data_IF_629986746766
#
_entry.id   IF_629986746766
#
_cell.length_a   1.000
_cell.length_b   1.000
_cell.length_c   1.000
_cell.angle_alpha   90.00
_cell.angle_beta   90.00
_cell.angle_gamma   90.00
#
_symmetry.space_group_name_H-M   'P 1'
#
loop_
_entity.id
_entity.type
_entity.pdbx_description
1 polymer ?
#
# COMPACT_ATOMS: atom_id res chain seq x y z
N UNK A 1 -19.13 -6.43 7.64
CA UNK A 1 -17.72 -6.50 6.48
C UNK A 1 -18.37 -7.61 5.59
N UNK A 2 -18.40 -7.32 4.38
CA UNK A 2 -18.42 -8.50 3.26
C UNK A 2 -17.35 -9.34 3.60
N UNK A 3 -16.91 -11.05 3.50
CA UNK A 3 -15.47 -11.69 3.08
C UNK A 3 -15.23 -11.16 2.49
N UNK A 4 -14.46 -11.67 1.94
CA UNK A 4 -13.24 -11.78 0.15
C UNK A 4 -12.31 -12.51 0.61
N UNK A 5 -11.46 -13.01 -0.61
CA UNK A 5 -10.36 -13.71 -0.72
C UNK A 5 -9.95 -12.77 -1.81
N UNK A 6 -8.60 -12.61 -2.04
CA UNK A 6 -7.56 -12.02 -3.08
C UNK A 6 -6.79 -13.36 -3.73
N UNK A 7 -7.07 -13.38 -4.96
CA UNK A 7 -6.97 -14.61 -5.63
C UNK A 7 -5.17 -14.14 -6.80
N UNK A 8 -4.50 -14.90 -6.79
CA UNK A 8 -3.15 -14.42 -7.56
C UNK A 8 -2.15 -13.59 -7.32
N UNK A 9 -2.31 -12.89 -6.28
CA UNK A 9 -1.29 -11.82 -5.89
C UNK A 9 -0.85 -11.98 -4.45
N UNK A 10 0.36 -11.23 -3.98
CA UNK A 10 0.19 -10.86 -2.56
C UNK A 10 -0.36 -9.79 -2.12
N UNK A 11 -0.82 -10.34 -0.73
CA UNK A 11 -1.78 -9.20 -0.26
C UNK A 11 -1.34 -8.06 -0.63
N UNK A 12 -1.55 -6.70 -0.30
CA UNK A 12 -1.02 -5.28 0.12
C UNK A 12 -0.36 -5.45 0.89
N UNK A 13 -0.82 -5.44 1.90
CA UNK A 13 0.32 -5.43 3.05
C UNK A 13 1.63 -6.37 3.72
N UNK A 14 1.37 -7.17 2.49
CA UNK A 14 2.79 -8.57 2.17
C UNK A 14 3.74 -7.70 1.45
N UNK A 15 3.40 -7.43 0.32
CA UNK A 15 4.46 -6.40 -0.65
C UNK A 15 5.53 -6.20 0.27
N UNK A 16 6.54 -6.23 -0.18
CA UNK A 16 8.09 -5.95 0.04
C UNK A 16 7.82 -4.44 0.75
N UNK A 17 7.88 -3.10 -0.49
CA UNK A 17 7.83 -1.80 -0.17
C UNK A 17 7.08 -1.48 0.94
N UNK A 18 5.95 -2.07 1.38
CA UNK A 18 4.68 -1.87 2.34
C UNK A 18 5.14 -1.83 2.85
N UNK A 19 5.63 -3.50 3.53
CA UNK A 19 6.54 -3.74 4.71
C UNK A 19 7.57 -2.98 5.06
N UNK A 20 8.44 -2.05 4.12
CA UNK A 20 9.55 -1.64 4.03
C UNK A 20 8.75 -0.14 5.30
N UNK A 21 7.90 0.13 4.22
CA UNK A 21 7.16 1.74 4.97
C UNK A 21 6.37 1.03 6.21
N UNK A 22 5.64 -0.23 6.61
CA UNK A 22 5.36 -0.13 7.63
C UNK A 22 6.38 -0.57 8.89
N UNK A 23 7.53 -0.95 8.23
CA UNK A 23 8.97 -1.14 9.58
C UNK A 23 9.21 0.32 9.94
N UNK A 24 9.07 1.63 9.41
CA UNK A 24 9.26 3.29 9.71
C UNK A 24 8.33 3.37 10.96
N UNK A 25 6.94 3.17 10.37
CA UNK A 25 6.12 3.51 11.33
C UNK A 25 5.80 2.57 12.69
N UNK A 26 6.03 1.17 12.61
CA UNK A 26 6.27 0.41 13.09
C UNK A 26 7.59 0.91 14.34
N UNK A 27 8.57 1.40 13.56
CA UNK A 27 9.59 1.36 14.67
C UNK A 27 9.71 3.01 15.03
N UNK A 28 9.09 3.82 14.65
CA UNK A 28 8.89 5.29 15.03
C UNK A 28 7.91 5.11 16.37
N UNK A 29 6.67 4.33 16.11
CA UNK A 29 5.29 3.79 17.51
C UNK A 29 6.37 3.18 18.73
N UNK A 30 6.60 2.15 18.45
CA UNK A 30 7.92 0.97 19.31
C UNK A 30 9.23 0.99 18.72
N UNK A 31 10.01 2.04 19.76
CA UNK A 31 11.09 1.39 19.62
C UNK A 31 12.09 0.05 20.04
N UNK A 32 11.23 -0.74 20.34
CA UNK A 32 11.81 -2.22 20.99
C UNK A 32 11.37 -3.43 19.77
N UNK A 33 11.12 -2.86 18.80
CA UNK A 33 10.79 -3.58 17.49
C UNK A 33 11.90 -3.77 16.77
N UNK A 34 12.70 -5.06 17.26
CA UNK A 34 13.97 -5.35 16.37
C UNK A 34 13.93 -5.56 15.08
N UNK A 35 12.59 -6.33 14.74
CA UNK A 35 11.99 -6.24 13.33
C UNK A 35 12.21 -5.86 12.25
N UNK A 36 11.82 -4.68 12.69
CA UNK A 36 11.06 -3.58 12.32
C UNK A 36 12.65 -2.37 11.84
N UNK A 37 13.49 -2.39 13.33
CA UNK A 37 14.75 -1.90 13.21
C UNK A 37 15.33 -2.55 12.00
N UNK A 38 15.78 -3.93 11.73
CA UNK A 38 16.30 -4.77 10.76
C UNK A 38 15.68 -4.59 9.43
N UNK A 39 14.87 -4.49 9.49
CA UNK A 39 14.15 -4.27 8.25
C UNK A 39 14.35 -2.67 7.33
N UNK A 40 14.52 -1.74 8.14
CA UNK A 40 14.50 -0.02 8.07
C UNK A 40 16.05 0.19 7.85
N UNK A 41 17.11 -0.24 8.64
CA UNK A 41 18.55 0.31 9.58
C UNK A 41 18.76 0.53 7.94
N UNK A 42 18.71 0.68 7.15
CA UNK A 42 19.80 0.52 5.69
C UNK A 42 19.28 0.01 4.46
N UNK A 43 17.45 0.56 4.27
CA UNK A 43 16.72 0.62 3.56
C UNK A 43 16.09 2.04 3.92
N UNK A 44 16.18 3.00 3.04
CA UNK A 44 16.72 2.99 1.65
C UNK A 44 18.45 2.80 2.24
N UNK A 45 18.81 2.74 1.10
CA UNK A 45 21.04 2.24 1.72
C UNK A 45 21.62 3.42 2.26
N UNK A 46 21.75 3.73 3.27
CA UNK A 46 22.47 4.11 4.12
C UNK A 46 24.02 3.82 4.29
N UNK A 47 24.82 3.01 3.89
CA UNK A 47 25.78 2.31 3.81
C UNK A 47 26.11 1.84 5.64
N UNK A 48 24.87 1.14 5.89
CA UNK A 48 24.85 0.38 7.39
C UNK A 48 25.08 -1.06 6.89
N UNK A 49 26.19 -2.13 6.44
CA UNK A 49 25.96 -3.29 5.97
C UNK A 49 26.01 -3.91 6.90
N UNK A 50 25.42 -5.41 7.00
CA UNK A 50 25.65 -6.36 7.45
C UNK A 50 26.08 -6.26 8.73
N UNK A 51 27.84 -6.31 8.26
CA UNK A 51 28.48 -6.59 9.61
C UNK A 51 28.46 -5.80 10.23
N UNK A 52 28.07 -4.55 10.36
CA UNK A 52 27.68 -3.52 11.15
C UNK A 52 26.34 -3.83 11.96
N UNK A 53 25.57 -4.61 11.54
CA UNK A 53 24.25 -4.71 11.77
C UNK A 53 24.29 -6.00 13.13
N UNK A 54 25.46 -6.72 12.78
CA UNK A 54 25.15 -8.46 13.50
C UNK A 54 26.48 -7.34 14.53
N UNK A 55 27.25 -7.09 14.41
CA UNK A 55 27.60 -6.11 15.95
C UNK A 55 26.53 -5.17 16.95
N UNK A 56 26.00 -4.84 16.53
CA UNK A 56 24.38 -3.98 17.11
C UNK A 56 23.80 -5.30 17.63
N UNK A 57 23.81 -6.25 16.94
CA UNK A 57 22.63 -7.24 17.42
C UNK A 57 23.50 -7.93 18.59
N UNK A 58 24.69 -8.47 18.46
CA UNK A 58 25.71 -9.21 19.98
C UNK A 58 25.88 -7.98 20.70
N UNK A 59 25.93 -6.79 20.55
CA UNK A 59 25.23 -5.72 21.61
C UNK A 59 24.37 -5.43 22.50
N UNK A 60 23.22 -5.60 21.97
CA UNK A 60 22.09 -5.51 21.98
C UNK A 60 21.49 -7.14 23.14
N UNK A 61 21.73 -8.23 22.65
CA UNK A 61 21.51 -9.47 23.35
C UNK A 61 22.96 -9.39 24.74
N UNK A 62 23.81 -8.99 24.24
CA UNK A 62 25.07 -8.76 25.58
C UNK A 62 24.55 -7.67 26.57
N UNK A 63 23.72 -7.10 26.15
CA UNK A 63 23.23 -6.00 27.11
C UNK A 63 22.01 -6.04 27.61
N UNK A 64 20.99 -6.95 26.87
CA UNK A 64 19.56 -7.49 27.15
C UNK A 64 18.63 -5.91 26.86
N UNK A 65 19.18 -5.03 25.71
CA UNK A 65 18.27 -4.10 25.05
C UNK A 65 17.90 -3.97 23.55
N UNK A 66 17.21 -3.35 23.45
CA UNK A 66 16.34 -3.18 21.67
C UNK A 66 17.92 -3.15 21.11
N UNK A 67 17.75 -3.24 19.35
CA UNK A 67 18.71 -2.65 18.61
C UNK A 67 18.57 -0.97 18.36
N UNK A 68 17.42 -0.85 18.56
CA UNK A 68 17.38 1.25 18.76
C UNK A 68 17.58 1.43 19.99
N UNK A 69 18.08 0.79 21.04
CA UNK A 69 18.69 1.27 22.50
C UNK A 69 19.93 1.48 21.89
N UNK A 70 20.77 0.23 21.66
CA UNK A 70 22.58 0.29 21.01
C UNK A 70 22.45 1.33 20.11
N UNK A 71 22.06 1.47 18.93
CA UNK A 71 21.89 2.60 17.96
C UNK A 71 22.18 3.62 18.54
N UNK A 72 21.27 4.31 19.30
CA UNK A 72 21.28 5.26 20.11
C UNK A 72 22.37 5.74 21.02
N UNK A 73 23.34 4.72 20.96
CA UNK A 73 24.69 4.81 21.91
C UNK A 73 25.56 4.19 21.11
N UNK A 74 25.93 4.54 20.29
CA UNK A 74 27.23 3.21 19.76
C UNK A 74 28.20 3.66 19.85
N UNK A 75 28.86 4.59 20.73
CA UNK A 75 29.68 4.25 21.44
C UNK A 75 29.89 3.47 22.25
N UNK A 76 28.98 3.00 23.19
CA UNK A 76 28.86 1.80 24.09
C UNK A 76 29.02 0.38 23.43
N UNK A 77 29.25 0.29 22.00
CA UNK A 77 29.93 -0.67 21.43
C UNK A 77 31.46 -1.03 21.17
N UNK A 78 31.73 0.31 21.55
CA UNK A 78 33.49 0.82 21.47
C UNK A 78 34.06 0.47 20.42
N UNK A 79 35.23 -0.11 20.30
CA UNK A 79 36.18 -0.81 19.10
C UNK A 79 35.94 -1.23 18.32
N UNK A 80 34.87 -1.87 18.49
CA UNK A 80 34.56 -2.98 17.17
C UNK A 80 33.55 -2.11 15.93
N UNK A 81 33.01 -1.18 16.27
CA UNK A 81 32.82 -0.18 15.13
C UNK A 81 33.35 1.00 14.89
N UNK A 82 34.14 1.34 13.68
CA UNK A 82 34.90 2.48 13.10
C UNK A 82 33.83 3.97 13.48
N UNK A 83 34.23 4.59 13.66
CA UNK A 83 33.88 5.92 13.85
C UNK A 83 32.86 6.22 12.90
N UNK A 84 32.76 5.81 11.47
CA UNK A 84 32.33 6.38 10.13
C UNK A 84 31.08 5.46 10.24
N UNK A 85 30.76 3.84 10.78
CA UNK A 85 30.00 3.41 10.90
C UNK A 85 29.24 3.81 12.34
N UNK A 86 29.95 4.34 13.42
CA UNK A 86 29.26 4.58 14.68
C UNK A 86 27.99 6.34 13.94
N UNK A 87 28.57 6.73 13.42
CA UNK A 87 27.95 8.55 12.77
C UNK A 87 26.67 7.89 12.12
N UNK A 88 26.82 6.52 10.86
CA UNK A 88 25.54 6.45 10.04
C UNK A 88 24.57 5.75 11.02
N UNK A 89 24.64 4.96 12.35
CA UNK A 89 23.73 4.77 13.03
C UNK A 89 23.16 5.53 13.93
N UNK A 90 23.81 6.30 14.50
CA UNK A 90 23.52 7.16 14.93
C UNK A 90 22.84 8.71 14.42
N UNK A 91 22.96 8.76 13.29
CA UNK A 91 22.10 9.57 12.47
C UNK A 91 20.75 8.81 11.70
N UNK A 92 20.72 7.73 11.64
CA UNK A 92 19.61 6.52 11.72
C UNK A 92 18.82 7.02 12.88
N UNK A 93 19.43 6.55 14.05
CA UNK A 93 18.29 6.55 15.44
C UNK A 93 18.57 7.77 15.72
N UNK A 94 18.89 8.69 15.45
CA UNK A 94 18.39 10.61 15.54
C UNK A 94 17.14 10.73 14.98
N UNK A 95 16.95 10.28 13.45
CA UNK A 95 16.20 10.52 12.40
C UNK A 95 14.74 9.50 13.13
N UNK A 96 14.93 8.34 13.48
CA UNK A 96 13.88 7.74 14.07
C UNK A 96 13.17 8.41 15.53
N UNK A 97 14.23 8.91 16.32
CA UNK A 97 13.94 9.63 17.74
C UNK A 97 12.87 10.97 17.08
N UNK A 98 13.08 11.64 15.82
CA UNK A 98 12.48 12.82 15.52
C UNK A 98 11.08 12.14 15.11
N UNK A 99 10.98 11.10 14.80
CA UNK A 99 9.55 10.31 14.15
C UNK A 99 9.27 9.95 15.79
N UNK A 100 9.32 9.33 16.57
CA UNK A 100 8.76 9.43 17.82
C UNK A 100 8.34 10.50 18.50
N UNK A 101 8.97 11.57 18.11
CA UNK A 101 8.44 12.68 19.13
C UNK A 101 7.16 13.44 18.06
N UNK A 102 7.11 13.13 16.81
CA UNK A 102 5.78 13.63 16.03
C UNK A 102 4.83 12.86 16.15
N UNK A 103 5.23 11.15 16.45
CA UNK A 103 4.14 10.14 16.17
C UNK A 103 2.57 10.30 17.30
N UNK A 104 2.59 11.56 18.30
CA UNK A 104 1.67 11.85 19.26
C UNK A 104 1.46 13.16 18.75
N UNK A 105 1.52 13.90 17.88
CA UNK A 105 1.55 15.63 17.42
C UNK A 105 1.00 15.63 16.48
N UNK A 106 1.03 14.48 15.16
CA UNK A 106 0.68 14.25 13.87
C UNK A 106 -0.45 13.30 13.72
N UNK A 107 -1.77 13.60 13.04
CA UNK A 107 -2.74 12.82 12.73
C UNK A 107 -1.83 11.90 11.92
N UNK A 108 -1.98 10.24 11.71
CA UNK A 108 -1.86 8.90 11.17
C UNK A 108 -1.08 9.90 9.70
N UNK A 109 -1.96 10.28 8.91
CA UNK A 109 -1.68 10.74 7.50
C UNK A 109 -0.89 11.56 7.54
N UNK A 110 -0.79 12.78 8.04
CA UNK A 110 0.31 13.71 7.79
C UNK A 110 1.87 12.55 8.83
N UNK A 111 1.39 12.15 9.77
CA UNK A 111 2.93 11.61 10.16
C UNK A 111 3.82 10.67 8.91
N UNK A 112 2.73 9.93 8.76
CA UNK A 112 3.18 8.85 7.98
C UNK A 112 3.46 9.11 6.16
N UNK A 113 2.76 10.43 5.88
CA UNK A 113 3.67 11.27 4.96
C UNK A 113 5.01 11.61 5.05
N UNK A 114 5.09 12.32 6.18
CA UNK A 114 6.39 12.81 6.76
C UNK A 114 7.50 11.37 6.74
N UNK A 115 6.83 10.88 7.80
CA UNK A 115 8.21 9.70 7.65
C UNK A 115 8.69 9.18 6.17
N UNK A 116 7.74 8.60 5.56
CA UNK A 116 7.70 8.11 4.34
C UNK A 116 8.98 9.50 3.43
N UNK A 117 8.34 10.36 3.51
CA UNK A 117 9.52 11.38 2.50
C UNK A 117 10.55 11.42 3.12
N UNK A 118 11.33 11.62 4.46
CA UNK A 118 12.31 12.14 5.77
C UNK A 118 12.84 11.02 5.40
N UNK A 119 12.30 9.74 5.77
CA UNK A 119 12.74 8.30 5.46
C UNK A 119 13.79 7.87 3.97
N UNK A 120 13.43 8.85 3.52
CA UNK A 120 13.92 8.93 1.45
C UNK A 120 13.90 8.04 0.72
N UNK A 121 12.23 6.87 1.89
CA UNK A 121 11.68 5.93 0.60
C UNK A 121 11.01 6.11 -0.30
N UNK A 122 10.37 7.30 -0.18
CA UNK A 122 8.95 7.81 -1.27
C UNK A 122 10.27 8.30 -2.34
N UNK A 123 11.42 9.05 -2.23
CA UNK A 123 12.09 9.37 -2.99
C UNK A 123 13.47 8.36 -3.80
N UNK A 124 13.57 7.64 -2.98
CA UNK A 124 14.31 6.15 -3.68
C UNK A 124 13.43 5.41 -4.99
N UNK A 125 11.83 5.39 -4.44
CA UNK A 125 11.23 4.60 -5.10
C UNK A 125 11.26 5.55 -6.49
N UNK A 126 10.85 6.79 -6.43
CA UNK A 126 10.54 7.93 -7.36
C UNK A 126 11.82 8.06 -8.49
N UNK A 127 12.74 7.89 -7.86
CA UNK A 127 13.85 7.32 -8.64
C UNK A 127 14.22 6.35 -9.72
N UNK A 128 13.26 5.12 -9.50
CA UNK A 128 13.67 4.01 -10.14
C UNK A 128 12.28 4.46 -11.30
N UNK A 129 13.08 4.20 -12.66
CA UNK A 129 12.17 4.49 -13.52
C UNK A 129 11.89 3.11 -14.26
N UNK A 130 12.09 1.75 -13.66
CA UNK A 130 11.77 1.10 -14.72
C UNK A 130 10.32 0.80 -13.76
N UNK A 131 10.06 -0.16 -14.48
CA UNK A 131 8.18 -0.33 -14.07
C UNK A 131 8.34 -0.88 -13.05
N UNK A 132 8.73 -1.80 -12.42
CA UNK A 132 8.76 -2.29 -10.93
C UNK A 132 9.25 -0.58 -9.57
N UNK A 133 9.55 0.13 -10.21
CA UNK A 133 9.86 1.11 -9.11
C UNK A 133 9.02 2.22 -9.64
N UNK A 134 8.23 1.99 -10.71
CA UNK A 134 7.31 2.96 -10.74
C UNK A 134 6.08 2.45 -9.79
N UNK A 135 5.87 0.82 -9.86
CA UNK A 135 4.92 0.39 -9.36
C UNK A 135 4.71 0.13 -7.44
N UNK A 136 6.04 0.17 -7.28
CA UNK A 136 6.56 0.63 -5.72
C UNK A 136 6.59 1.61 -5.43
N UNK A 137 6.52 2.86 -6.18
CA UNK A 137 6.30 4.05 -6.06
C UNK A 137 4.78 4.20 -5.76
N UNK A 138 3.42 3.85 -6.88
CA UNK A 138 2.64 3.51 -7.02
C UNK A 138 1.78 2.93 -5.73
N UNK A 139 2.09 2.50 -4.98
CA UNK A 139 1.90 1.28 -3.59
C UNK A 139 2.19 2.21 -2.62
N UNK A 140 3.38 3.20 -2.45
CA UNK A 140 3.58 3.89 -1.59
C UNK A 140 2.44 4.68 -1.41
N UNK A 141 2.61 5.41 -2.66
CA UNK A 141 0.93 6.61 -3.07
C UNK A 141 -0.34 5.88 -2.46
N UNK A 142 -0.73 4.86 -2.34
CA UNK A 142 -1.90 3.92 -2.27
C UNK A 142 -1.83 3.65 -1.07
N UNK A 143 -0.72 3.53 -0.37
CA UNK A 143 -0.66 3.46 1.09
C UNK A 143 -0.74 4.46 1.91
N UNK A 144 -0.37 5.77 1.57
CA UNK A 144 -0.85 6.82 2.04
C UNK A 144 -2.07 7.06 1.68
N UNK A 145 -2.99 7.32 0.30
CA UNK A 145 -4.55 7.16 0.72
C UNK A 145 -5.22 6.51 1.10
N UNK A 146 -4.90 4.75 1.80
CA UNK A 146 -5.30 3.94 2.47
C UNK A 146 -5.41 4.71 3.98
N UNK A 147 -4.12 5.24 4.22
CA UNK A 147 -4.09 5.94 5.46
C UNK A 147 -5.27 7.31 5.54
N UNK A 148 -5.34 8.09 4.67
CA UNK A 148 -6.25 9.14 4.89
C UNK A 148 -7.47 8.82 4.98
N UNK A 149 -7.85 8.03 4.10
CA UNK A 149 -9.10 7.18 4.08
C UNK A 149 -9.73 6.98 5.33
N UNK A 150 -8.69 6.23 6.14
CA UNK A 150 -8.81 5.58 7.33
C UNK A 150 -9.30 6.72 8.19
N UNK A 151 -8.31 7.71 8.09
CA UNK A 151 -8.17 9.01 8.77
C UNK A 151 -9.92 9.76 8.68
N UNK A 152 -10.32 9.88 7.56
CA UNK A 152 -11.90 10.44 7.12
C UNK A 152 -13.11 9.57 7.28
N UNK A 153 -12.58 8.02 7.77
CA UNK A 153 -13.66 7.19 8.30
C UNK A 153 -13.69 7.48 9.73
N UNK A 154 -13.09 7.69 10.42
CA UNK A 154 -12.99 8.04 12.04
C UNK A 154 -12.88 9.50 12.48
N UNK A 155 -12.91 10.10 11.16
CA UNK A 155 -13.60 11.60 11.43
C UNK A 155 -14.87 12.00 11.51
N UNK A 156 -15.73 10.49 10.55
CA UNK A 156 -16.83 10.74 10.47
C UNK A 156 -17.40 9.62 11.82
N UNK A 157 -16.67 9.26 11.98
CA UNK A 157 -17.38 8.53 13.38
C UNK A 157 -17.49 8.94 14.64
N UNK A 158 -16.38 10.01 14.68
CA UNK A 158 -16.69 11.33 15.88
C UNK A 158 -15.34 11.68 16.31
N UNK A 159 -14.52 10.67 15.92
CA UNK A 159 -13.03 10.73 16.04
C UNK A 159 -12.36 12.14 16.06
N UNK A 160 -12.30 12.65 16.24
CA UNK A 160 -11.28 14.11 16.25
C UNK A 160 -9.80 13.95 15.53
N UNK A 161 -9.21 13.25 16.48
CA UNK A 161 -8.29 12.89 16.37
C UNK A 161 -7.29 11.28 16.21
N UNK A 162 -6.79 11.06 14.75
CA UNK A 162 -6.34 9.39 14.92
C UNK A 162 -4.42 8.84 14.88
N UNK A 163 -4.07 8.56 15.52
CA UNK A 163 -3.29 7.99 15.66
C UNK A 163 -2.21 6.90 14.94
N UNK A 164 -1.43 7.13 14.42
CA UNK A 164 -1.00 6.17 13.07
C UNK A 164 -0.96 4.80 13.93
N UNK A 165 -1.07 4.84 15.52
CA UNK A 165 -0.72 3.59 16.43
C UNK A 165 -2.20 2.79 15.89
N UNK A 166 -3.00 3.43 15.27
CA UNK A 166 -4.77 2.95 15.39
C UNK A 166 -4.70 2.32 13.76
N UNK A 167 -4.09 3.11 12.86
CA UNK A 167 -3.70 2.68 11.95
C UNK A 167 -3.08 1.24 11.78
N UNK A 168 -1.61 1.34 12.33
CA UNK A 168 -1.18 -0.35 12.78
C UNK A 168 -2.00 -1.25 12.91
N UNK A 169 -2.65 -1.01 14.17
CA UNK A 169 -3.56 -1.79 14.56
C UNK A 169 -4.62 -2.38 13.73
N UNK A 170 -5.45 -1.75 12.65
CA UNK A 170 -6.21 -2.11 11.94
C UNK A 170 -5.49 -2.99 10.61
N UNK A 171 -4.43 -2.98 10.46
CA UNK A 171 -3.45 -3.37 9.56
C UNK A 171 -2.92 -4.74 9.57
N UNK A 172 -2.89 -4.68 11.52
CA UNK A 172 -2.17 -5.96 11.82
C UNK A 172 -3.93 -6.96 12.02
N UNK A 173 -4.75 -6.29 12.18
CA UNK A 173 -6.13 -7.53 12.30
C UNK A 173 -6.16 -7.96 10.46
N UNK A 174 -6.07 -7.25 9.67
CA UNK A 174 -6.60 -7.44 8.46
C UNK A 174 -5.47 -8.42 7.67
N UNK A 175 -4.43 -8.82 7.96
CA UNK A 175 -3.16 -9.29 8.03
C UNK A 175 -3.47 -10.71 8.74
N UNK A 176 -3.70 -11.00 9.97
CA UNK A 176 -4.34 -12.02 10.16
C UNK A 176 -5.67 -13.00 9.97
N UNK A 177 -6.49 -11.70 9.66
CA UNK A 177 -7.42 -12.35 9.07
C UNK A 177 -7.15 -13.40 7.20
N UNK A 178 -6.67 -12.66 6.81
CA UNK A 178 -6.03 -12.96 5.58
C UNK A 178 -5.26 -14.66 5.76
N UNK A 179 -5.01 -15.17 6.79
CA UNK A 179 -3.91 -15.98 6.98
C UNK A 179 -4.98 -17.59 7.47
N UNK A 180 -5.92 -16.51 7.95
CA UNK A 180 -7.47 -17.86 8.47
C UNK A 180 -8.22 -17.83 7.59
N UNK A 181 -8.10 -18.44 6.44
CA UNK A 181 -9.32 -18.34 5.72
C UNK A 181 -9.95 -19.81 6.31
N UNK A 182 -11.13 -19.88 6.01
CA UNK A 182 -12.01 -20.90 6.46
C UNK A 182 -13.23 -21.16 4.32
N UNK A 183 -12.64 -22.12 3.87
CA UNK A 183 -12.95 -22.40 2.68
C UNK A 183 -14.67 -22.35 2.34
N UNK A 184 -15.55 -22.52 3.35
CA UNK A 184 -16.76 -22.98 3.58
C UNK A 184 -17.54 -21.96 3.51
N UNK A 185 -17.38 -20.82 3.70
CA UNK A 185 -18.20 -19.03 3.54
C UNK A 185 -18.31 -18.63 2.09
N UNK A 186 -19.41 -18.49 1.77
CA UNK A 186 -19.48 -17.63 0.58
C UNK A 186 -18.55 -15.94 0.37
N UNK A 187 -18.18 -15.79 -0.43
CA UNK A 187 -16.82 -15.07 -0.39
C UNK A 187 -17.12 -13.77 -2.06
N UNK A 188 -16.37 -12.51 -1.46
CA UNK A 188 -15.85 -11.95 -2.75
C UNK A 188 -14.41 -12.01 -3.37
N UNK A 189 -14.49 -13.06 -4.36
CA UNK A 189 -13.04 -12.91 -4.81
C UNK A 189 -12.31 -11.65 -5.76
N UNK A 190 -11.11 -10.99 -5.20
CA UNK A 190 -10.69 -10.16 -5.85
C UNK A 190 -9.31 -10.57 -6.68
N UNK A 191 -9.21 -10.31 -7.19
CA UNK A 191 -8.15 -10.79 -8.87
C UNK A 191 -7.93 -9.05 -9.67
N UNK A 192 -6.93 -9.77 -9.97
CA UNK A 192 -6.36 -8.45 -11.12
C UNK A 192 -6.84 -9.35 -12.57
N UNK A 193 -7.00 -8.57 -13.82
CA UNK A 193 -7.12 -8.82 -14.97
C UNK A 193 -6.90 -10.21 -15.39
N UNK A 194 -5.22 -10.19 -15.34
CA UNK A 194 -4.43 -11.10 -15.66
C UNK A 194 -4.52 -12.76 -14.99
N UNK A 195 -4.83 -12.22 -13.54
CA UNK A 195 -5.37 -13.49 -12.32
C UNK A 195 -6.51 -14.21 -13.14
N UNK A 196 -7.41 -13.37 -13.88
CA UNK A 196 -8.62 -13.68 -14.28
C UNK A 196 -8.79 -14.65 -15.46
N UNK A 197 -7.88 -14.84 -15.92
CA UNK A 197 -7.50 -15.50 -17.34
C UNK A 197 -8.03 -17.46 -16.68
N UNK A 198 -8.91 -17.71 -17.74
CA UNK A 198 -9.46 -19.23 -17.76
C UNK A 198 -10.34 -19.11 -16.73
N UNK A 199 -10.61 -18.30 -15.37
CA UNK A 199 -11.44 -18.35 -14.60
C UNK A 199 -12.93 -17.71 -15.35
N UNK A 200 -14.11 -17.90 -14.29
CA UNK A 200 -15.30 -17.50 -14.75
C UNK A 200 -15.59 -17.21 -13.80
N UNK A 201 -16.73 -16.55 -13.95
CA UNK A 201 -18.17 -15.61 -12.59
C UNK A 201 -19.04 -15.63 -13.12
N UNK A 202 -20.14 -15.88 -12.28
CA UNK A 202 -21.84 -15.49 -12.61
C UNK A 202 -21.94 -14.11 -12.66
N UNK A 203 -21.51 -13.16 -11.97
CA UNK A 203 -21.54 -11.65 -11.68
C UNK A 203 -19.47 -11.30 -11.57
N UNK A 204 -19.21 -10.38 -12.73
CA UNK A 204 -17.49 -9.60 -12.07
C UNK A 204 -18.26 -7.93 -12.00
N UNK A 205 -17.61 -7.48 -11.15
CA UNK A 205 -17.33 -5.76 -10.96
C UNK A 205 -16.13 -5.56 -11.51
N UNK A 206 -16.07 -4.78 -12.71
CA UNK A 206 -14.64 -4.11 -12.98
C UNK A 206 -14.60 -3.12 -12.70
N UNK A 207 -13.98 -2.62 -11.47
CA UNK A 207 -13.30 -1.21 -10.99
C UNK A 207 -12.15 -0.48 -11.37
N UNK A 208 -12.31 1.19 -11.08
CA UNK A 208 -11.06 1.50 -11.61
C UNK A 208 -11.47 1.65 -13.33
N UNK A 209 -12.48 1.71 -14.07
CA UNK A 209 -12.88 2.01 -15.58
C UNK A 209 -12.69 3.88 -15.66
N UNK A 210 -11.29 4.47 -15.39
CA UNK A 210 -10.75 5.62 -15.26
C UNK A 210 -9.95 5.71 -15.83
N UNK A 211 -9.79 6.85 -17.06
CA UNK A 211 -8.48 7.30 -17.61
C UNK A 211 -7.15 7.44 -16.51
N UNK A 212 -6.27 7.38 -17.55
CA UNK A 212 -4.74 7.43 -16.32
C UNK A 212 -5.09 5.63 -15.15
N UNK A 213 -6.06 5.23 -15.62
CA UNK A 213 -6.11 4.14 -14.13
C UNK A 213 -6.10 2.95 -15.06
N UNK A 214 -7.28 2.93 -16.16
CA UNK A 214 -7.43 2.29 -16.99
C UNK A 214 -7.96 2.36 -18.38
N UNK A 215 -7.44 2.92 -19.46
CA UNK A 215 -6.28 2.40 -19.56
C UNK A 215 -5.05 3.30 -18.52
N UNK A 216 -3.72 2.52 -18.18
CA UNK A 216 -2.62 3.63 -17.40
C UNK A 216 -2.10 4.52 -18.36
N UNK A 217 -1.91 5.61 -17.39
CA UNK A 217 -1.22 6.94 -18.13
C UNK A 217 0.08 6.52 -18.56
N UNK A 218 0.31 5.12 -18.32
CA UNK A 218 1.64 5.04 -18.43
C UNK A 218 1.53 4.06 -20.30
N UNK A 219 0.81 4.22 -20.60
CA UNK A 219 0.14 3.39 -22.36
C UNK A 219 -0.03 4.72 -22.90
N UNK A 220 1.36 4.75 -24.00
CA UNK A 220 1.67 6.01 -24.90
C UNK A 220 1.93 5.41 -26.43
N UNK A 221 1.62 3.98 -26.30
CA UNK A 221 1.79 3.99 -27.76
C UNK A 221 0.00 2.79 -28.06
N UNK A 222 0.13 3.16 -29.47
CA UNK A 222 -0.86 2.47 -30.00
C UNK A 222 -0.90 0.93 -29.68
N UNK A 223 0.22 0.32 -30.05
CA UNK A 223 0.50 -1.12 -29.72
C UNK A 223 -0.09 -1.12 -27.79
N UNK A 224 0.68 -0.49 -26.91
CA UNK A 224 0.03 -1.16 -25.28
C UNK A 224 -1.56 -0.45 -25.42
N UNK A 225 -1.85 0.77 -25.90
CA UNK A 225 -3.38 0.75 -25.94
C UNK A 225 -4.19 -0.01 -26.10
N UNK A 226 -3.79 -0.81 -27.12
CA UNK A 226 -4.43 -2.56 -27.83
C UNK A 226 -4.96 -3.23 -26.63
N UNK A 227 -3.04 -3.70 -26.28
CA UNK A 227 -3.25 -4.29 -25.17
C UNK A 227 -3.84 -3.87 -23.96
N UNK A 228 -4.30 -3.00 -23.52
CA UNK A 228 -5.04 -2.60 -22.71
C UNK A 228 -7.03 -2.77 -23.03
N UNK A 229 -7.23 -2.51 -24.15
CA UNK A 229 -8.15 -3.06 -24.69
C UNK A 229 -8.65 -4.74 -24.25
N UNK A 230 -7.40 -5.63 -25.32
CA UNK A 230 -7.50 -7.05 -25.09
C UNK A 230 -7.41 -7.46 -23.65
N UNK A 231 -7.29 -6.89 -22.45
CA UNK A 231 -7.45 -7.09 -21.04
C UNK A 231 -8.88 -6.57 -20.67
N UNK A 232 -9.05 -5.43 -21.38
CA UNK A 232 -11.12 -5.12 -20.96
C UNK A 232 -11.68 -6.43 -21.62
N UNK A 233 -11.35 -6.64 -22.61
CA UNK A 233 -11.90 -7.83 -23.25
C UNK A 233 -11.94 -8.92 -22.34
N UNK A 234 -10.85 -9.32 -21.97
CA UNK A 234 -10.18 -10.58 -21.48
C UNK A 234 -11.70 -10.50 -20.07
N UNK A 235 -11.74 -9.12 -19.26
CA UNK A 235 -12.31 -8.67 -18.09
C UNK A 235 -13.69 -9.00 -18.16
N UNK A 236 -14.23 -8.38 -19.00
CA UNK A 236 -15.72 -8.62 -19.39
C UNK A 236 -16.09 -10.13 -19.88
N UNK A 237 -15.22 -10.66 -20.64
CA UNK A 237 -15.66 -12.06 -20.79
C UNK A 237 -15.66 -13.15 -19.94
N UNK A 238 -15.39 -12.76 -18.90
CA UNK A 238 -15.25 -13.81 -17.42
C UNK A 238 -16.66 -13.73 -16.58
N UNK A 239 -17.47 -12.45 -16.99
CA UNK A 239 -18.69 -12.98 -16.58
C UNK A 239 -19.65 -13.91 -17.48
N UNK A 240 -20.23 -14.39 -16.74
CA UNK A 240 -21.36 -15.55 -17.40
C UNK A 240 -22.83 -15.06 -17.62
N UNK A 241 -22.92 -13.95 -16.39
CA UNK A 241 -23.88 -13.38 -16.59
C UNK A 241 -24.47 -11.82 -16.17
N UNK A 242 -23.86 -10.91 -15.63
CA UNK A 242 -23.45 -9.46 -15.10
C UNK A 242 -22.28 -9.20 -15.24
N UNK A 243 -22.10 -7.81 -15.84
CA UNK A 243 -20.90 -7.33 -15.96
C UNK A 243 -21.26 -6.08 -15.26
N UNK A 244 -20.72 -5.50 -14.10
CA UNK A 244 -20.93 -3.94 -13.70
C UNK A 244 -19.47 -3.35 -14.04
N UNK A 245 -19.03 -2.75 -14.86
CA UNK A 245 -18.05 -1.50 -15.03
C UNK A 245 -18.47 0.15 -14.31
N UNK A 246 -17.34 0.01 -13.20
CA UNK A 246 -17.51 1.22 -12.24
C UNK A 246 -16.21 1.93 -12.25
N UNK A 247 -16.42 2.95 -12.29
CA UNK A 247 -15.54 4.46 -12.25
C UNK A 247 -16.06 5.14 -10.78
N UNK A 248 -14.97 5.56 -10.29
CA UNK A 248 -14.93 6.72 -9.00
C UNK A 248 -15.57 8.17 -10.01
N UNK A 249 -16.16 9.34 -9.29
CA UNK A 249 -16.06 10.19 -9.77
C UNK A 249 -15.27 11.39 -9.17
N UNK A 250 -14.30 10.73 -8.07
CA UNK A 250 -13.48 11.11 -7.57
C UNK A 250 -12.08 10.41 -6.76
N UNK A 251 -10.95 10.94 -6.36
CA UNK A 251 -9.94 10.09 -6.02
C UNK A 251 -9.39 11.01 -5.11
N UNK A 252 -8.52 10.72 -3.99
CA UNK A 252 -7.63 10.85 -3.43
C UNK A 252 -6.43 10.42 -3.63
N UNK A 253 -5.83 11.06 -4.44
CA UNK A 253 -4.08 10.76 -4.75
C UNK A 253 -3.16 11.40 -4.68
N UNK A 254 -1.92 11.14 -4.86
CA UNK A 254 -0.29 12.37 -4.14
C UNK A 254 -1.12 13.66 -3.39
N UNK A 255 -2.11 13.46 -2.48
CA UNK A 255 -2.42 14.25 -1.45
C UNK A 255 -3.22 15.65 -1.62
N UNK A 256 -4.13 15.02 -2.71
CA UNK A 256 -5.38 16.17 -3.20
C UNK A 256 -5.91 15.08 -3.60
N UNK A 257 -7.59 15.44 -4.13
CA UNK A 257 -8.80 15.00 -4.33
C UNK A 257 -8.58 15.12 -5.79
N UNK A 258 -8.36 14.44 -6.79
CA UNK A 258 -8.20 15.08 -8.19
C UNK A 258 -10.35 14.02 -8.70
N UNK A 259 -10.30 15.16 -9.76
CA UNK A 259 -11.84 14.71 -10.31
C UNK A 259 -11.09 13.34 -11.42
N UNK A 260 -11.82 12.70 -11.85
CA UNK A 260 -11.48 11.11 -12.87
C UNK A 260 -12.53 11.58 -13.56
N UNK A 261 -11.93 11.29 -14.83
CA UNK A 261 -12.65 10.99 -16.08
C UNK A 261 -12.51 9.38 -16.42
N UNK A 262 -14.48 8.98 -16.97
CA UNK A 262 -14.51 7.62 -17.63
C UNK A 262 -13.32 7.31 -18.34
N UNK A 263 -13.16 5.74 -18.55
CA UNK A 263 -11.88 5.38 -19.14
C UNK A 263 -12.76 5.60 -20.90
N UNK A 264 -12.43 5.66 -21.99
CA UNK A 264 -12.51 5.65 -22.85
C UNK A 264 -12.61 4.54 -23.58
N UNK A 265 -12.14 3.44 -22.81
CA UNK A 265 -12.94 2.16 -23.62
C UNK A 265 -14.82 2.09 -23.10
N UNK A 266 -15.25 2.63 -22.55
CA UNK A 266 -16.61 2.66 -22.36
C UNK A 266 -17.30 3.35 -23.45
N UNK A 267 -16.51 3.72 -24.58
CA UNK A 267 -17.29 4.64 -25.76
C UNK A 267 -17.43 3.06 -26.82
N UNK A 268 -16.24 2.28 -25.99
CA UNK A 268 -15.90 1.50 -27.27
C UNK A 268 -16.94 0.25 -27.22
N UNK A 269 -17.62 0.26 -26.43
CA UNK A 269 -18.76 -0.63 -26.26
C UNK A 269 -20.08 -0.08 -26.65
N UNK A 270 -20.94 -0.37 -27.54
CA UNK A 270 -22.31 0.18 -28.76
C UNK A 270 -22.87 0.14 -27.23
N UNK A 271 -23.70 1.33 -26.94
CA UNK A 271 -25.16 1.74 -25.86
C UNK A 271 -26.09 1.03 -25.83
N UNK A 272 -26.35 0.34 -26.95
CA UNK A 272 -27.44 -0.94 -26.79
C UNK A 272 -26.98 -1.65 -25.62
N UNK A 273 -25.99 -1.76 -25.88
CA UNK A 273 -25.18 -3.18 -24.83
C UNK A 273 -24.55 -2.84 -22.79
N UNK A 274 -25.27 -1.33 -23.00
CA UNK A 274 -24.61 -0.58 -21.64
C UNK A 274 -26.20 0.24 -20.99
N UNK A 275 -26.29 -0.65 -19.90
CA UNK A 275 -27.56 0.42 -18.78
C UNK A 275 -26.40 1.11 -18.04
N UNK A 276 -26.43 2.87 -18.46
CA UNK A 276 -25.85 3.25 -17.43
C UNK A 276 -26.33 3.75 -16.01
N UNK A 277 -25.92 3.95 -14.42
CA UNK A 277 -26.81 4.27 -13.06
C UNK A 277 -26.02 5.02 -12.62
N UNK A 278 -26.48 5.65 -12.01
CA UNK A 278 -25.57 6.96 -11.26
C UNK A 278 -25.20 6.16 -9.97
N UNK A 279 -25.32 4.85 -9.86
CA UNK A 279 -25.58 4.37 -8.19
C UNK A 279 -26.99 4.79 -7.23
N UNK A 280 -27.58 5.38 -7.45
CA UNK A 280 -28.51 6.16 -7.04
C UNK A 280 -30.22 5.19 -6.78
N UNK A 281 -29.96 4.58 -8.00
CA UNK A 281 -31.24 3.70 -7.63
C UNK A 281 -30.72 2.22 -7.15
N UNK A 282 -31.56 1.24 -6.91
CA UNK A 282 -30.92 0.04 -6.21
C UNK A 282 -31.88 -0.71 -7.63
N UNK A 283 -30.80 -1.41 -8.18
CA UNK A 283 -30.74 -2.75 -9.58
C UNK A 283 -31.79 -3.55 -9.27
N UNK A 284 -32.53 -3.28 -9.35
CA UNK A 284 -34.04 -4.67 -9.46
C UNK A 284 -35.29 -4.31 -10.91
N UNK A 285 -34.29 -3.90 -11.80
CA UNK A 285 -35.47 -4.77 -13.36
C UNK A 285 -34.75 -5.81 -13.42
N UNK A 286 -35.65 -6.86 -13.84
CA UNK A 286 -35.26 -8.45 -14.14
C UNK A 286 -35.58 -8.03 -15.94
N UNK A 287 -34.25 -7.74 -16.96
CA UNK A 287 -34.44 -8.44 -17.92
C UNK A 287 -34.42 -9.32 -18.44
N UNK A 288 -36.08 -9.78 -18.74
CA UNK A 288 -36.16 -11.16 -18.97
C UNK A 288 -35.97 -11.19 -20.37
N UNK A 289 -35.07 -11.71 -20.97
CA UNK A 289 -34.86 -12.14 -22.30
C UNK A 289 -35.80 -11.75 -23.05
#
# INVERSE_FOLDING_TARGET
SIPYRIYGGTSFYQRKEIKDALGYLRLATNLSDDEAFLRVVNYPTRGIGDTTVNKLYEAARNNKSSLMEVASSPENIGKELSVAAQKKVLEFAQMIHRFVAQATEKDAYTFAKDVLTESGIMREAKADTTQEGIARWENLEEMLSSIHEFCERRKKEGEEFTYITDFLSEVSLLTDQDEHIDDTQARVTLLTIHAAKGLEFNTTFIVGMEENLFPSAFCQTVREMEEERRLLYVAITRSMERCYLMYARQRFRNGQVNFTTPSRFLKDIDSQFIIQTDGSQPMLKNVRT
#
